data_IF_845997261245
#
_entry.id   IF_845997261245
#
_cell.length_a   1.000
_cell.length_b   1.000
_cell.length_c   1.000
_cell.angle_alpha   90.00
_cell.angle_beta   90.00
_cell.angle_gamma   90.00
#
_symmetry.space_group_name_H-M   'P 1'
#
loop_
_entity.id
_entity.type
_entity.pdbx_description
1 polymer ?
#
# COMPACT_ATOMS: atom_id res chain seq x y z
N UNK A 1 -21.22 -27.09 -14.76
CA UNK A 1 -19.59 -26.72 -14.22
C UNK A 1 -19.30 -26.41 -12.80
N UNK A 2 -18.44 -27.46 -12.09
CA UNK A 2 -18.39 -27.45 -10.57
C UNK A 2 -18.17 -25.93 -10.48
N UNK A 3 -18.44 -25.19 -9.61
CA UNK A 3 -17.98 -23.58 -8.95
C UNK A 3 -16.04 -23.92 -8.77
N UNK A 4 -15.63 -23.30 -9.20
CA UNK A 4 -14.22 -23.37 -8.98
C UNK A 4 -13.94 -22.88 -7.17
N UNK A 5 -13.84 -23.59 -6.48
CA UNK A 5 -13.33 -23.71 -4.69
C UNK A 5 -12.33 -22.44 -4.32
N UNK A 6 -11.90 -21.85 -5.42
CA UNK A 6 -11.27 -20.39 -5.61
C UNK A 6 -11.99 -19.32 -5.74
N UNK A 7 -11.61 -18.11 -5.34
CA UNK A 7 -12.03 -16.45 -6.06
C UNK A 7 -10.93 -15.65 -6.14
N UNK A 8 -11.24 -15.02 -7.13
CA UNK A 8 -10.05 -14.07 -7.51
C UNK A 8 -10.57 -12.67 -7.12
N UNK A 9 -9.76 -12.01 -6.68
CA UNK A 9 -9.47 -10.21 -6.28
C UNK A 9 -8.28 -9.70 -6.68
N UNK A 10 -8.73 -8.55 -7.63
CA UNK A 10 -7.61 -7.56 -7.82
C UNK A 10 -6.51 -7.10 -6.74
N UNK A 11 -5.62 -7.53 -7.13
CA UNK A 11 -4.65 -6.95 -6.13
C UNK A 11 -3.16 -6.98 -6.51
N UNK A 12 -2.31 -5.82 -5.62
CA UNK A 12 -1.21 -5.12 -6.44
C UNK A 12 0.10 -5.32 -5.35
N UNK A 13 1.18 -5.98 -5.52
CA UNK A 13 2.19 -6.65 -4.92
C UNK A 13 3.43 -5.41 -4.61
N UNK A 14 3.37 -4.42 -3.50
CA UNK A 14 4.45 -3.68 -3.44
C UNK A 14 5.57 -3.74 -2.45
N UNK A 15 6.73 -2.97 -3.14
CA UNK A 15 7.87 -2.77 -1.59
C UNK A 15 7.97 -1.38 -1.88
N UNK A 16 7.51 -0.86 -0.23
CA UNK A 16 6.90 0.52 0.09
C UNK A 16 8.43 0.59 1.29
N UNK A 17 9.51 1.30 1.09
CA UNK A 17 10.61 1.49 2.24
C UNK A 17 11.63 0.16 2.20
N UNK A 18 11.76 -0.59 3.17
CA UNK A 18 12.18 -1.49 3.46
C UNK A 18 11.20 -2.60 3.92
N UNK A 19 9.69 -2.70 3.22
CA UNK A 19 8.19 -3.63 3.34
C UNK A 19 7.92 -3.95 2.67
N UNK A 20 7.42 -5.04 1.95
CA UNK A 20 6.30 -5.41 1.41
C UNK A 20 4.82 -5.74 1.67
N UNK A 21 3.71 -5.11 1.11
CA UNK A 21 2.64 -5.60 1.24
C UNK A 21 1.85 -5.80 -0.07
N UNK A 22 0.75 -6.42 0.34
CA UNK A 22 -0.30 -6.58 -0.60
C UNK A 22 -1.63 -5.20 -0.53
N UNK A 23 -1.46 -4.59 -1.63
CA UNK A 23 -2.69 -3.37 -1.85
C UNK A 23 -3.77 -4.12 -2.42
N UNK A 24 -4.98 -3.29 -2.12
CA UNK A 24 -6.31 -3.65 -2.27
C UNK A 24 -6.63 -2.33 -2.64
N UNK A 25 -7.67 -1.93 -3.61
CA UNK A 25 -8.69 -1.15 -3.32
C UNK A 25 -9.72 -1.57 -2.57
N UNK A 26 -10.40 -0.45 -2.06
CA UNK A 26 -11.38 -0.75 -0.92
C UNK A 26 -12.49 -1.82 -1.33
N UNK A 27 -12.88 -0.98 -2.55
CA UNK A 27 -14.42 -1.80 -3.43
C UNK A 27 -14.60 -2.86 -3.97
N UNK A 28 -12.70 -4.13 -4.14
CA UNK A 28 -12.76 -5.10 -4.02
C UNK A 28 -12.93 -5.84 -2.55
N UNK A 29 -13.04 -5.54 -1.70
CA UNK A 29 -12.86 -6.06 -0.68
C UNK A 29 -14.28 -6.25 0.20
N UNK A 30 -14.87 -6.96 0.85
CA UNK A 30 -16.05 -7.11 1.75
C UNK A 30 -15.88 -6.05 2.56
N UNK A 31 -17.08 -5.57 3.32
CA UNK A 31 -17.07 -4.30 3.94
C UNK A 31 -16.24 -4.26 5.57
N UNK A 32 -15.78 -3.46 6.19
CA UNK A 32 -14.53 -3.67 7.11
C UNK A 32 -15.81 -5.15 8.29
N UNK A 33 -14.86 -5.90 8.98
CA UNK A 33 -15.46 -6.76 9.34
C UNK A 33 -15.02 -8.42 9.61
N UNK A 34 -15.61 -9.43 10.63
CA UNK A 34 -15.18 -10.41 10.31
C UNK A 34 -14.68 -11.15 9.15
N UNK A 35 -15.63 -10.91 8.12
CA UNK A 35 -15.08 -11.52 6.61
C UNK A 35 -14.05 -10.99 5.64
N UNK A 36 -13.99 -9.58 5.81
CA UNK A 36 -13.06 -9.08 5.67
C UNK A 36 -11.50 -9.84 6.35
N UNK A 37 -11.65 -9.54 7.68
CA UNK A 37 -10.33 -9.85 8.35
C UNK A 37 -10.35 -11.52 7.62
N UNK A 38 -11.73 -12.68 7.43
CA UNK A 38 -10.96 -13.29 7.08
C UNK A 38 -10.14 -14.17 6.08
N UNK A 39 -10.95 -12.87 4.99
CA UNK A 39 -10.19 -12.72 3.88
C UNK A 39 -8.84 -12.27 3.45
N UNK A 40 -8.40 -11.34 4.39
CA UNK A 40 -7.26 -10.78 4.73
C UNK A 40 -6.45 -11.73 5.40
N UNK A 41 -6.64 -12.45 6.38
CA UNK A 41 -5.98 -13.16 6.94
C UNK A 41 -5.29 -14.62 5.73
N UNK A 42 -6.81 -14.94 5.20
CA UNK A 42 -6.08 -16.12 4.31
C UNK A 42 -5.27 -15.84 3.07
N UNK A 43 -5.86 -14.46 2.34
CA UNK A 43 -4.58 -13.74 1.33
C UNK A 43 -3.45 -13.89 1.59
N UNK A 44 -3.14 -13.61 3.16
CA UNK A 44 -1.30 -13.54 3.48
C UNK A 44 -0.69 -15.34 4.41
N UNK A 45 -1.94 -16.25 4.09
CA UNK A 45 -1.76 -17.42 4.48
C UNK A 45 -1.54 -17.73 6.01
N UNK A 46 -2.10 -16.87 6.89
CA UNK A 46 -1.85 -16.80 8.23
C UNK A 46 -3.49 -17.42 8.66
N UNK A 47 -3.14 -18.31 10.13
CA UNK A 47 -2.19 -18.39 10.99
C UNK A 47 -1.25 -19.69 10.71
N UNK A 48 0.07 -19.03 10.08
CA UNK A 48 1.16 -20.32 9.44
C UNK A 48 2.52 -19.26 9.75
N UNK A 49 3.21 -20.02 11.06
CA UNK A 49 4.92 -19.05 10.40
C UNK A 49 5.13 -19.37 9.81
N UNK A 50 5.52 -20.14 8.56
CA UNK A 50 5.89 -19.85 7.46
C UNK A 50 4.94 -19.64 6.13
N UNK A 51 3.68 -18.81 6.37
CA UNK A 51 3.14 -18.48 5.54
C UNK A 51 2.98 -19.28 3.97
N UNK A 52 2.94 -20.31 4.41
CA UNK A 52 3.68 -21.09 2.90
C UNK A 52 1.94 -21.18 1.69
N UNK A 53 1.34 -21.02 2.22
CA UNK A 53 -0.16 -21.29 1.07
C UNK A 53 -0.63 -19.95 1.63
N UNK A 54 0.04 -18.75 1.31
CA UNK A 54 -0.31 -17.14 0.86
C UNK A 54 0.40 -16.62 0.30
N UNK A 55 0.55 -15.08 0.20
CA UNK A 55 1.38 -13.81 -0.24
C UNK A 55 2.36 -13.59 1.04
N UNK A 56 1.93 -13.66 1.93
CA UNK A 56 3.04 -13.70 2.76
C UNK A 56 4.20 -14.10 3.24
N UNK A 57 5.54 -13.48 3.65
CA UNK A 57 6.69 -14.20 3.56
C UNK A 57 7.22 -14.66 4.74
N UNK A 58 6.52 -15.01 5.91
CA UNK A 58 6.98 -15.63 6.87
C UNK A 58 7.20 -14.55 7.99
N UNK A 59 7.32 -13.43 7.74
CA UNK A 59 8.17 -12.07 8.43
C UNK A 59 7.22 -10.96 8.89
N UNK A 60 7.46 -10.15 10.02
CA UNK A 60 6.38 -9.00 9.91
C UNK A 60 6.50 -7.92 8.86
N UNK A 61 7.99 -7.87 8.38
CA UNK A 61 7.88 -7.14 7.50
C UNK A 61 7.07 -7.28 6.08
N UNK A 62 7.06 -8.39 5.94
CA UNK A 62 6.10 -9.25 4.63
C UNK A 62 5.18 -9.55 4.57
N UNK A 63 4.67 -9.27 5.89
CA UNK A 63 3.12 -10.21 6.74
C UNK A 63 2.17 -8.67 6.72
N UNK A 64 1.73 -8.09 5.79
CA UNK A 64 1.54 -6.23 5.87
C UNK A 64 0.45 -6.56 4.70
N UNK A 65 -0.83 -5.71 4.71
CA UNK A 65 -1.64 -5.03 3.68
C UNK A 65 -2.06 -3.48 4.03
N UNK A 66 -2.49 -2.80 2.75
CA UNK A 66 -2.44 -1.92 2.53
C UNK A 66 -4.06 -2.00 1.59
N UNK A 67 -4.55 -1.15 1.84
CA UNK A 67 -6.09 -0.77 1.98
C UNK A 67 -6.39 0.61 1.56
N UNK A 68 -6.71 1.17 0.25
CA UNK A 68 -6.86 2.12 -0.05
C UNK A 68 -8.02 2.58 -0.82
N UNK A 69 -8.90 3.80 -0.89
CA UNK A 69 -9.86 4.10 -1.41
C UNK A 69 -9.83 5.65 -1.53
N UNK A 70 -11.01 6.09 -2.71
CA UNK A 70 -11.21 7.77 -2.52
C UNK A 70 -10.90 8.02 -1.33
N UNK A 71 -10.88 9.40 -1.32
CA UNK A 71 -11.31 9.96 0.29
C UNK A 71 -12.71 10.68 -0.02
N UNK A 72 -13.42 10.73 1.20
CA UNK A 72 -14.66 11.68 1.12
C UNK A 72 -14.35 13.07 1.76
N UNK A 73 -13.15 13.33 2.34
CA UNK A 73 -12.61 14.31 3.22
C UNK A 73 -12.35 15.33 1.91
N UNK A 74 -12.32 16.60 2.30
CA UNK A 74 -11.35 17.81 2.04
C UNK A 74 -10.29 17.80 1.24
N UNK A 75 -9.13 17.59 2.64
CA UNK A 75 -8.40 17.61 2.89
C UNK A 75 -7.78 16.78 2.69
N UNK A 76 -8.25 15.43 2.11
CA UNK A 76 -7.25 14.04 1.80
C UNK A 76 -7.91 13.27 -0.30
N UNK A 77 -6.65 13.23 -0.60
CA UNK A 77 -7.49 12.64 -1.52
C UNK A 77 -7.39 10.93 -1.66
N UNK A 78 -6.79 10.67 -0.69
CA UNK A 78 -7.22 8.97 -0.44
C UNK A 78 -7.30 8.52 0.67
N UNK A 79 -7.83 7.87 1.05
CA UNK A 79 -7.68 7.08 2.97
C UNK A 79 -7.31 5.63 2.64
N UNK A 80 -6.31 5.30 3.90
CA UNK A 80 -5.08 4.82 4.02
C UNK A 80 -5.43 3.64 4.99
N UNK A 81 -5.74 2.76 4.62
CA UNK A 81 -5.60 2.02 5.78
C UNK A 81 -4.93 0.64 6.04
N UNK A 82 -3.76 0.76 6.76
CA UNK A 82 -2.72 -0.43 7.46
C UNK A 82 -3.12 -1.11 8.18
N UNK A 83 -3.04 -2.59 7.44
CA UNK A 83 -3.04 -4.22 8.21
C UNK A 83 -1.92 -4.76 8.46
N UNK A 84 -1.52 -4.97 9.90
CA UNK A 84 -0.76 -5.84 9.96
C UNK A 84 -1.17 -7.10 10.20
N UNK A 85 -0.93 -8.16 9.96
CA UNK A 85 -1.48 -9.61 9.86
C UNK A 85 -0.39 -10.49 10.55
N UNK A 86 -0.95 -11.09 11.53
CA UNK A 86 -0.54 -11.75 12.36
C UNK A 86 0.04 -13.17 11.60
N UNK A 87 1.67 -13.31 11.85
CA UNK A 87 2.31 -14.55 11.08
C UNK A 87 2.26 -16.00 11.68
N UNK A 88 2.23 -16.06 12.15
CA UNK A 88 2.05 -17.43 13.37
C UNK A 88 0.80 -17.55 14.39
N UNK A 89 -0.18 -16.05 14.71
CA UNK A 89 -0.93 -15.66 15.20
C UNK A 89 -2.35 -15.38 14.55
N UNK A 90 -3.26 -15.68 14.99
CA UNK A 90 -4.68 -15.55 13.97
C UNK A 90 -5.31 -14.21 14.30
N UNK A 91 -4.89 -13.11 14.04
CA UNK A 91 -5.14 -11.62 14.42
C UNK A 91 -4.57 -10.93 13.16
N UNK A 92 -5.33 -9.72 13.29
CA UNK A 92 -5.29 -8.66 12.26
C UNK A 92 -4.94 -7.53 12.81
N UNK A 93 -4.51 -6.11 13.16
CA UNK A 93 -4.50 -4.93 13.40
C UNK A 93 -4.66 -3.85 12.15
N UNK A 94 -5.49 -2.99 12.71
CA UNK A 94 -5.70 -1.61 11.88
C UNK A 94 -5.31 -0.42 12.41
N UNK A 95 -5.08 -0.41 13.65
CA UNK A 95 -4.60 0.82 14.54
C UNK A 95 -3.18 1.85 13.98
N UNK A 96 -2.71 0.98 13.28
CA UNK A 96 -1.41 1.55 13.61
C UNK A 96 -0.84 2.47 11.97
N UNK A 97 -0.12 2.99 11.76
CA UNK A 97 0.68 3.49 10.54
C UNK A 97 1.76 2.51 10.21
N UNK A 98 2.17 2.12 8.98
CA UNK A 98 3.47 2.07 8.56
C UNK A 98 4.24 2.76 7.84
N UNK A 99 5.02 3.26 8.24
CA UNK A 99 6.11 4.77 7.49
C UNK A 99 6.34 3.98 6.18
N UNK A 100 7.06 3.05 6.27
CA UNK A 100 7.53 2.17 5.03
C UNK A 100 6.62 1.69 3.75
N UNK A 101 5.57 1.99 4.40
CA UNK A 101 4.48 1.54 3.03
C UNK A 101 3.82 2.22 2.80
N UNK A 102 3.48 3.40 3.97
CA UNK A 102 2.54 4.90 3.44
C UNK A 102 3.57 5.13 1.87
N UNK A 103 5.02 5.20 2.20
CA UNK A 103 5.66 5.36 0.86
C UNK A 103 5.46 4.70 -0.57
N UNK A 104 4.70 3.79 -0.41
CA UNK A 104 4.01 2.67 -1.67
C UNK A 104 2.83 3.38 -1.97
N UNK A 105 2.54 4.04 -0.73
CA UNK A 105 0.68 4.51 -1.03
C UNK A 105 0.17 5.51 -1.91
N UNK A 106 1.28 6.34 -2.39
CA UNK A 106 1.17 7.59 -2.98
C UNK A 106 1.05 6.95 -4.91
N UNK A 107 2.58 6.18 -4.81
CA UNK A 107 2.31 5.41 -6.54
C UNK A 107 1.25 4.58 -6.48
N UNK A 108 0.91 4.02 -5.64
CA UNK A 108 -0.39 2.98 -6.06
C UNK A 108 -1.65 3.59 -6.06
N UNK A 109 -1.76 4.48 -5.67
CA UNK A 109 -3.13 5.94 -6.06
C UNK A 109 -3.02 6.44 -7.38
N UNK A 110 -1.85 6.99 -7.99
CA UNK A 110 -1.76 7.20 -9.07
C UNK A 110 -1.85 6.47 -10.09
N UNK A 111 -1.46 4.97 -10.34
CA UNK A 111 -1.43 4.16 -10.90
C UNK A 111 -2.89 3.43 -11.23
N UNK A 112 -3.51 3.35 -9.94
CA UNK A 112 -5.24 2.91 -9.71
C UNK A 112 -6.19 4.34 -10.59
N UNK A 113 -5.68 5.53 -10.78
CA UNK A 113 -6.40 6.35 -11.04
C UNK A 113 -7.32 6.95 -9.85
N UNK A 114 -6.62 6.96 -8.79
CA UNK A 114 -7.60 7.30 -7.57
C UNK A 114 -7.48 8.94 -7.40
N UNK A 115 -6.35 9.30 -8.03
CA UNK A 115 -6.03 10.92 -7.53
C UNK A 115 -6.15 12.28 -9.27
N UNK A 116 -6.48 12.82 -8.67
CA UNK A 116 -6.18 13.81 -9.81
C UNK A 116 -4.98 14.61 -9.38
N UNK A 117 -4.20 14.51 -11.21
CA UNK A 117 -2.77 15.54 -10.68
C UNK A 117 -2.71 16.88 -9.90
N UNK A 118 -1.92 16.84 -8.84
CA UNK A 118 -1.49 18.02 -7.70
C UNK A 118 -0.09 17.99 -8.28
N UNK A 119 0.43 19.79 -8.33
CA UNK A 119 1.87 19.42 -8.52
C UNK A 119 2.92 19.29 -6.97
N UNK A 120 3.77 18.55 -6.93
CA UNK A 120 4.27 18.28 -5.93
C UNK A 120 5.59 19.18 -5.44
N UNK A 121 6.32 18.79 -4.69
CA UNK A 121 7.59 19.57 -4.49
C UNK A 121 8.18 18.54 -4.66
N UNK A 122 9.79 19.30 -4.39
CA UNK A 122 11.21 18.07 -4.85
C UNK A 122 11.98 18.87 -4.80
N UNK A 123 13.23 17.86 -4.08
CA UNK A 123 14.58 18.84 -3.35
C UNK A 123 15.23 19.11 -5.17
N UNK A 124 15.01 17.89 -6.15
CA UNK A 124 15.38 18.22 -6.91
C UNK A 124 14.45 18.83 -7.87
N UNK A 125 14.67 20.10 -8.82
CA UNK A 125 13.95 20.57 -9.26
C UNK A 125 13.93 19.99 -11.04
N UNK A 126 14.39 19.32 -11.45
CA UNK A 126 14.63 18.74 -12.55
C UNK A 126 13.41 17.70 -12.77
N UNK A 127 12.71 16.90 -11.59
CA UNK A 127 12.10 15.95 -11.53
C UNK A 127 10.75 16.47 -11.32
N UNK A 128 9.82 16.17 -12.22
CA UNK A 128 8.32 16.30 -11.95
C UNK A 128 7.80 15.66 -11.14
N UNK A 129 6.73 15.92 -9.46
CA UNK A 129 6.39 16.06 -8.44
C UNK A 129 5.01 15.51 -8.73
N UNK A 130 4.05 14.57 -8.16
CA UNK A 130 2.71 14.94 -7.61
C UNK A 130 2.34 14.95 -6.22
N UNK A 131 1.65 15.38 -5.81
CA UNK A 131 1.65 15.80 -4.32
C UNK A 131 0.38 14.50 -4.47
N UNK A 132 0.14 13.25 -3.43
CA UNK A 132 -0.84 12.97 -2.73
C UNK A 132 -0.96 13.02 -1.17
N UNK A 133 -2.03 13.73 -1.22
CA UNK A 133 -2.64 14.11 0.32
C UNK A 133 -3.44 12.44 0.85
N UNK A 134 -2.57 12.28 1.86
CA UNK A 134 -3.47 10.53 2.53
C UNK A 134 -3.86 10.95 3.81
N UNK A 135 -4.79 10.40 4.06
CA UNK A 135 -5.65 10.26 5.53
C UNK A 135 -5.68 8.80 5.86
N UNK A 136 -4.36 8.51 6.98
CA UNK A 136 -4.64 6.80 7.50
C UNK A 136 -5.70 6.69 8.15
N UNK A 137 -6.34 6.37 8.25
CA UNK A 137 -7.86 5.67 8.65
C UNK A 137 -7.24 5.13 10.67
N UNK A 138 -5.90 4.22 10.19
CA UNK A 138 -5.85 3.92 11.41
C UNK A 138 -4.89 4.67 13.05
N UNK A 139 -4.30 6.29 12.34
CA UNK A 139 -4.01 6.91 12.76
C UNK A 139 -4.09 8.23 13.06
N UNK A 140 -5.45 8.47 12.52
CA UNK A 140 -6.17 9.53 12.06
C UNK A 140 -5.06 10.84 11.88
N UNK A 141 -4.21 10.44 10.93
CA UNK A 141 -3.62 11.49 10.76
C UNK A 141 -3.21 11.73 8.93
N UNK A 142 -2.78 13.23 8.36
CA UNK A 142 -2.46 13.62 7.09
C UNK A 142 -1.24 13.13 6.76
N UNK A 143 -1.13 12.36 5.80
CA UNK A 143 0.15 12.40 5.31
C UNK A 143 -0.18 13.05 3.91
N UNK A 144 1.77 13.46 3.49
CA UNK A 144 1.48 14.28 2.16
C UNK A 144 2.40 13.66 0.90
N UNK A 145 2.38 12.35 0.40
CA UNK A 145 3.59 12.02 -0.56
C UNK A 145 3.64 12.53 -1.87
N UNK A 146 5.27 13.24 -2.06
CA UNK A 146 5.36 13.76 -3.37
C UNK A 146 6.06 12.74 -3.81
N UNK A 147 5.29 12.40 -5.57
CA UNK A 147 5.99 11.17 -5.91
C UNK A 147 6.00 11.45 -7.39
N UNK A 148 7.62 11.19 -7.57
CA UNK A 148 7.93 11.58 -9.23
C UNK A 148 7.04 10.75 -9.93
N UNK A 149 6.84 11.54 -11.14
CA UNK A 149 5.91 11.28 -12.57
C UNK A 149 6.47 11.73 -13.61
N UNK A 150 5.96 10.77 -14.60
CA UNK A 150 6.24 11.68 -15.93
C UNK A 150 5.70 12.53 -16.72
N UNK A 151 6.09 12.75 -17.52
CA UNK A 151 5.54 14.17 -18.49
C UNK A 151 3.99 13.43 -18.32
N UNK A 152 3.46 12.27 -18.55
CA UNK A 152 2.37 11.39 -18.93
C UNK A 152 1.39 11.46 -17.35
N UNK A 153 2.47 12.16 -16.44
CA UNK A 153 1.41 11.70 -14.96
C UNK A 153 1.66 10.49 -14.63
N UNK A 154 2.19 9.44 -15.38
CA UNK A 154 2.44 8.15 -14.23
C UNK A 154 3.84 7.65 -13.86
N UNK A 155 3.61 7.03 -12.55
CA UNK A 155 4.29 6.91 -11.91
C UNK A 155 5.69 5.83 -12.48
N UNK A 156 6.86 6.94 -12.05
CA UNK A 156 8.06 6.52 -12.66
C UNK A 156 9.19 5.68 -11.43
N UNK A 157 9.73 5.00 -11.28
CA UNK A 157 10.09 4.00 -10.25
C UNK A 157 11.16 3.86 -10.55
N UNK A 158 12.18 4.35 -11.63
CA UNK A 158 13.31 4.07 -11.99
C UNK A 158 14.00 5.51 -11.48
N UNK A 159 15.35 5.30 -10.63
CA UNK A 159 16.41 6.35 -10.35
C UNK A 159 17.30 5.67 -9.78
N UNK A 160 18.24 7.06 -9.10
CA UNK A 160 19.51 6.77 -8.55
C UNK A 160 19.52 6.95 -6.91
N UNK A 161 18.29 6.82 -6.15
CA UNK A 161 18.60 6.58 -4.84
C UNK A 161 18.34 5.40 -4.14
N UNK A 162 18.92 5.17 -3.18
CA UNK A 162 19.43 4.44 -2.78
C UNK A 162 18.77 4.39 -1.05
N UNK A 163 18.12 3.23 -0.67
CA UNK A 163 17.86 3.26 0.73
C UNK A 163 18.58 1.99 1.73
N UNK A 164 19.00 1.71 2.75
CA UNK A 164 19.58 0.84 3.85
C UNK A 164 18.24 -0.07 3.90
N UNK A 165 18.74 -1.48 3.51
CA UNK A 165 18.10 -2.87 3.83
C UNK A 165 17.56 -3.05 2.59
N UNK A 166 17.86 -2.04 1.43
CA UNK A 166 17.02 -2.29 -0.10
C UNK A 166 18.43 -2.39 -0.96
N UNK A 167 18.28 -3.88 -1.88
CA UNK A 167 19.47 -3.45 -3.22
C UNK A 167 18.58 -3.04 -3.83
N UNK A 168 20.08 -2.20 -4.58
CA UNK A 168 20.04 -1.33 -6.09
C UNK A 168 18.97 -0.13 -5.96
N UNK A 169 19.06 0.57 -6.52
CA UNK A 169 18.23 2.22 -6.47
C UNK A 169 17.13 2.04 -7.65
N UNK A 170 16.23 3.09 -6.80
CA UNK A 170 14.88 3.35 -7.40
C UNK A 170 14.67 4.95 -7.23
N UNK A 171 14.24 5.92 -7.92
CA UNK A 171 13.49 6.83 -7.72
C UNK A 171 13.13 6.77 -6.05
N UNK A 172 13.83 8.06 -5.62
CA UNK A 172 13.27 8.32 -4.16
C UNK A 172 11.67 9.61 -4.21
N UNK A 173 11.08 9.31 -3.49
CA UNK A 173 9.79 9.54 -3.00
C UNK A 173 9.60 10.15 -1.57
N UNK A 174 9.51 11.67 -2.04
CA UNK A 174 9.55 12.13 -0.27
C UNK A 174 7.79 12.11 0.65
N UNK A 175 7.65 11.79 1.87
CA UNK A 175 6.77 11.67 2.59
C UNK A 175 6.61 12.38 3.76
#
# INVERSE_FOLDING_TARGET
>A
MPKSSQYSLPATYYRGGTSKALFFREDVLPGPGPQRDRLLKRAMGSPDPLQLDGMGGSKAVTSKIAIVRPSTRSDADIDFTFAQVGVAGDFIHYSANCGNISAAVGPFAIEEGLVQFRPGRSVDTTVKTQEVRIYNTGTRKLLSAHVPVSESGAFEPEGTHGIAGAPGKTIGAEL
#
